data_IF_891389752533
#
_entry.id   IF_891389752533
#
_cell.length_a   1.000
_cell.length_b   1.000
_cell.length_c   1.000
_cell.angle_alpha   90.00
_cell.angle_beta   90.00
_cell.angle_gamma   90.00
#
_symmetry.space_group_name_H-M   'P 1'
#
loop_
_entity.id
_entity.type
_entity.pdbx_description
1 polymer ?
#
# COMPACT_ATOMS: atom_id res chain seq x y z
N UNK A 1 -1.15 16.44 26.21
CA UNK A 1 -2.95 16.29 25.34
C UNK A 1 -2.75 15.44 24.38
N UNK A 2 -2.99 14.19 24.65
CA UNK A 2 -3.04 13.08 23.54
C UNK A 2 -4.60 13.37 22.89
N UNK A 3 -4.20 13.48 21.70
CA UNK A 3 -5.12 13.59 21.00
C UNK A 3 -5.41 12.92 19.53
N UNK A 4 -5.28 11.40 20.03
CA UNK A 4 -6.42 10.11 19.18
C UNK A 4 -7.43 10.23 19.49
N UNK A 5 -8.40 11.01 18.73
CA UNK A 5 -9.87 10.88 18.28
C UNK A 5 -9.62 9.92 17.44
N UNK A 6 -10.13 8.83 17.60
CA UNK A 6 -10.44 7.47 16.88
C UNK A 6 -11.43 7.85 15.70
N UNK A 7 -10.57 8.35 14.54
CA UNK A 7 -11.45 8.93 13.65
C UNK A 7 -11.54 7.66 12.21
N UNK A 8 -12.47 6.96 12.39
CA UNK A 8 -13.10 6.53 11.29
C UNK A 8 -12.25 6.81 9.99
N UNK A 9 -11.18 5.86 9.60
CA UNK A 9 -10.49 6.38 7.76
C UNK A 9 -11.79 6.42 7.17
N UNK A 10 -11.68 7.08 5.96
CA UNK A 10 -12.96 7.25 5.08
C UNK A 10 -12.33 6.61 3.61
N UNK A 11 -12.94 6.98 2.85
CA UNK A 11 -13.25 6.46 1.27
C UNK A 11 -12.10 7.61 1.07
N UNK A 12 -12.32 8.37 1.21
CA UNK A 12 -11.26 9.78 0.58
C UNK A 12 -9.94 9.84 1.27
N UNK A 13 -9.56 9.11 2.51
CA UNK A 13 -8.42 8.74 2.96
C UNK A 13 -7.42 7.72 1.85
N UNK A 14 -8.30 7.02 1.85
CA UNK A 14 -8.12 5.80 0.88
C UNK A 14 -7.59 6.08 -0.27
N UNK A 15 -8.30 6.99 -1.28
CA UNK A 15 -8.18 7.68 -2.39
C UNK A 15 -6.69 9.07 -2.27
N UNK A 16 -6.88 9.21 -1.14
CA UNK A 16 -5.84 10.41 -1.22
C UNK A 16 -4.26 10.05 -0.96
N UNK A 17 -4.51 8.31 -0.68
CA UNK A 17 -2.88 7.71 -0.74
C UNK A 17 -1.79 7.76 -1.69
N UNK A 18 -2.74 8.46 -2.96
CA UNK A 18 -1.95 8.11 -4.40
C UNK A 18 -1.33 9.40 -4.13
N UNK A 19 -1.80 10.67 -3.75
CA UNK A 19 -1.30 11.87 -3.36
C UNK A 19 -0.05 12.23 -2.57
N UNK A 20 -0.08 11.12 -1.08
CA UNK A 20 0.64 11.02 -0.37
C UNK A 20 2.11 10.08 -1.05
N UNK A 21 1.93 9.53 -1.57
CA UNK A 21 3.06 8.64 -2.32
C UNK A 21 3.83 9.29 -3.01
N UNK A 22 2.72 10.42 -4.31
CA UNK A 22 3.04 11.31 -5.51
C UNK A 22 4.17 12.13 -4.80
N UNK A 23 3.78 12.92 -3.36
CA UNK A 23 4.49 14.17 -2.61
C UNK A 23 5.83 12.96 -1.88
N UNK A 24 6.04 12.29 -1.39
CA UNK A 24 7.02 11.58 -0.61
C UNK A 24 8.13 11.35 -1.97
N UNK A 25 7.72 11.16 -3.27
CA UNK A 25 8.66 11.00 -4.11
C UNK A 25 8.91 11.72 -5.39
N UNK A 26 8.40 13.08 -5.27
CA UNK A 26 9.16 14.48 -5.80
C UNK A 26 10.65 14.95 -5.60
N UNK A 27 10.53 15.44 -6.77
CA UNK A 27 11.97 15.71 -6.64
C UNK A 27 13.02 14.92 -6.89
N UNK A 28 12.56 13.26 -6.87
CA UNK A 28 13.66 12.55 -7.11
C UNK A 28 13.96 12.25 -8.37
N UNK A 29 15.28 11.86 -8.63
CA UNK A 29 15.95 11.55 -10.10
C UNK A 29 15.42 9.81 -10.66
N UNK A 30 15.60 9.65 -11.62
CA UNK A 30 15.38 7.89 -11.75
C UNK A 30 16.32 6.83 -11.13
N UNK A 31 17.76 7.52 -10.92
CA UNK A 31 18.80 6.74 -10.21
C UNK A 31 18.66 7.27 -8.56
N UNK A 32 18.26 7.83 -7.96
CA UNK A 32 17.56 7.99 -6.57
C UNK A 32 16.31 7.43 -6.31
N UNK A 33 15.30 7.31 -6.96
CA UNK A 33 14.48 6.26 -7.04
C UNK A 33 14.81 5.06 -7.11
N UNK A 34 15.65 4.57 -7.76
CA UNK A 34 16.35 3.26 -8.09
C UNK A 34 17.41 3.11 -6.97
N UNK A 35 17.98 3.63 -6.22
CA UNK A 35 19.21 3.58 -5.24
C UNK A 35 18.55 2.41 -4.49
N UNK A 36 19.65 1.58 -3.57
CA UNK A 36 19.26 1.07 -2.38
C UNK A 36 20.37 1.23 -1.62
N UNK A 37 19.76 1.41 -0.09
CA UNK A 37 20.93 1.62 0.79
C UNK A 37 21.58 0.35 1.29
N UNK A 38 21.45 -0.63 0.76
CA UNK A 38 21.70 -2.24 0.58
C UNK A 38 21.20 -2.82 -0.34
N UNK A 39 22.08 -4.25 -0.93
CA UNK A 39 21.82 -4.73 -1.73
C UNK A 39 20.03 -5.68 -1.20
N UNK A 40 20.35 -5.91 0.53
CA UNK A 40 19.04 -6.97 0.95
C UNK A 40 17.84 -5.82 1.44
N UNK A 41 17.80 -3.97 0.81
CA UNK A 41 17.42 -3.09 1.38
C UNK A 41 16.08 -2.69 -0.09
N UNK A 42 14.89 -2.21 0.09
CA UNK A 42 14.27 -1.88 -0.84
C UNK A 42 14.60 -0.60 -1.44
N UNK A 43 14.78 -0.38 -2.28
CA UNK A 43 14.58 1.34 -3.04
C UNK A 43 13.43 1.63 -3.07
N UNK A 44 13.19 3.28 -3.40
CA UNK A 44 12.40 3.80 -3.41
C UNK A 44 11.19 3.07 -4.21
N UNK A 45 11.45 2.84 -5.78
CA UNK A 45 10.57 2.67 -6.74
C UNK A 45 9.88 0.87 -6.43
N UNK A 46 10.68 -0.11 -5.83
CA UNK A 46 10.33 -0.96 -5.02
C UNK A 46 9.42 -0.95 -3.97
N UNK A 47 9.43 0.20 -3.04
CA UNK A 47 8.50 0.54 -1.80
C UNK A 47 7.14 0.92 -2.66
N UNK A 48 7.25 1.63 -3.87
CA UNK A 48 6.00 2.09 -4.43
C UNK A 48 5.59 0.87 -5.19
N UNK A 49 6.01 0.30 -6.01
CA UNK A 49 5.77 -1.15 -6.43
C UNK A 49 5.07 -1.62 -6.19
N UNK A 50 5.53 -2.12 -4.46
CA UNK A 50 5.23 -2.83 -3.41
C UNK A 50 3.74 -2.42 -2.99
N UNK A 51 3.42 -1.46 -2.58
CA UNK A 51 2.00 -0.81 -2.38
C UNK A 51 1.21 -1.21 -3.22
N UNK A 52 1.31 -1.04 -4.63
CA UNK A 52 0.30 -1.87 -5.42
C UNK A 52 -0.02 -3.13 -5.09
N UNK A 53 0.83 -3.76 -5.00
CA UNK A 53 0.61 -5.72 -4.74
C UNK A 53 0.04 -5.60 -3.51
N UNK A 54 0.30 -4.45 -2.01
CA UNK A 54 -0.23 -4.80 -1.42
C UNK A 54 -1.85 -4.44 -0.96
N UNK A 55 -2.24 -3.43 -2.00
CA UNK A 55 -3.06 -2.85 -2.38
C UNK A 55 -3.99 -3.69 -3.44
N UNK A 56 -3.60 -5.13 -4.16
CA UNK A 56 -4.10 -6.08 -5.13
C UNK A 56 -4.70 -7.11 -4.22
N UNK A 57 -3.75 -7.57 -2.71
CA UNK A 57 -4.00 -8.62 -1.95
C UNK A 57 -5.22 -7.73 -1.27
N UNK A 58 -4.90 -6.76 -0.34
CA UNK A 58 -5.79 -5.87 0.49
C UNK A 58 -7.55 -6.04 -0.23
N UNK A 59 -6.93 -5.75 -1.51
CA UNK A 59 -8.77 -6.02 -2.58
C UNK A 59 -9.33 -7.17 -2.64
N UNK A 60 -8.26 -8.34 -3.12
CA UNK A 60 -8.66 -9.54 -2.74
C UNK A 60 -9.44 -9.94 -1.45
N UNK A 61 -8.63 -10.13 -0.51
CA UNK A 61 -9.06 -10.17 1.21
C UNK A 61 -10.24 -9.94 1.54
N UNK A 62 -10.66 -8.38 1.19
CA UNK A 62 -12.00 -7.46 1.57
C UNK A 62 -12.68 -8.51 0.63
N UNK A 63 -13.21 -8.71 -0.86
CA UNK A 63 -13.98 -9.28 -1.65
C UNK A 63 -14.33 -11.15 -1.16
N UNK A 64 -13.08 -11.58 -0.46
CA UNK A 64 -13.14 -12.89 0.21
C UNK A 64 -13.64 -12.96 1.54
N UNK A 65 -13.29 -11.59 2.44
CA UNK A 65 -14.85 -11.70 3.34
C UNK A 65 -15.84 -11.28 3.22
N UNK A 66 -16.04 -10.67 2.31
CA UNK A 66 -17.53 -10.31 2.11
C UNK A 66 -18.33 -11.19 0.94
N UNK A 67 -17.72 -12.16 0.00
CA UNK A 67 -18.39 -13.30 -0.78
C UNK A 67 -18.07 -14.85 -0.24
N UNK A 68 -16.83 -14.54 0.55
CA UNK A 68 -16.38 -16.36 0.96
C UNK A 68 -15.95 -16.29 2.62
N UNK A 69 -16.98 -16.01 3.43
CA UNK A 69 -16.12 -15.56 4.96
C UNK A 69 -15.83 -16.73 5.22
N UNK A 70 -15.93 -18.31 5.30
CA UNK A 70 -15.19 -19.23 5.49
C UNK A 70 -13.90 -19.80 5.18
N UNK A 71 -13.38 -18.68 4.10
CA UNK A 71 -12.07 -19.47 3.44
C UNK A 71 -10.86 -18.45 3.90
N UNK A 72 -9.83 -19.00 4.27
CA UNK A 72 -8.40 -18.18 4.73
C UNK A 72 -8.75 -16.95 3.82
N UNK A 73 -7.61 -16.30 4.63
CA UNK A 73 -7.37 -15.20 3.26
C UNK A 73 -5.99 -15.34 2.87
N UNK A 74 -5.86 -15.04 1.37
CA UNK A 74 -5.15 -15.29 1.10
C UNK A 74 -3.52 -14.35 1.19
N UNK A 75 -2.74 -15.31 1.80
CA UNK A 75 -1.26 -14.72 2.69
C UNK A 75 -0.49 -14.65 1.22
N UNK A 76 0.86 -13.45 1.62
CA UNK A 76 1.71 -13.31 0.55
C UNK A 76 2.93 -12.91 1.42
N UNK A 77 4.58 -13.29 1.09
CA UNK A 77 5.68 -12.83 0.84
C UNK A 77 6.07 -11.60 0.60
N UNK A 78 5.93 -10.47 1.04
CA UNK A 78 6.19 -9.46 0.98
C UNK A 78 7.62 -9.28 -0.16
N UNK A 79 8.70 -10.20 0.76
CA UNK A 79 10.43 -9.34 0.02
C UNK A 79 10.28 -10.45 -0.77
N UNK A 80 9.94 -11.88 -0.72
CA UNK A 80 10.15 -12.57 -1.98
C UNK A 80 9.54 -11.63 -3.58
N UNK A 81 8.36 -11.31 -3.24
CA UNK A 81 7.47 -10.60 -4.31
C UNK A 81 8.07 -9.45 -5.09
N UNK A 82 8.55 -8.34 -3.71
CA UNK A 82 9.39 -7.24 -3.99
C UNK A 82 10.67 -7.57 -4.98
N UNK A 83 11.33 -8.53 -4.41
CA UNK A 83 12.75 -9.43 -5.18
C UNK A 83 12.76 -9.35 -6.61
N UNK A 84 11.48 -10.41 -6.43
CA UNK A 84 10.87 -11.09 -7.62
C UNK A 84 9.85 -9.75 -9.09
N UNK A 85 9.95 -8.85 -8.34
CA UNK A 85 8.89 -7.84 -9.19
C UNK A 85 9.86 -6.74 -10.33
N UNK A 86 11.18 -7.00 -10.20
CA UNK A 86 11.74 -6.05 -11.31
C UNK A 86 11.52 -4.51 -11.12
N UNK A 87 10.82 -3.93 -10.44
CA UNK A 87 10.12 -2.84 -10.19
C UNK A 87 11.17 -2.03 -10.84
N UNK A 88 12.65 -1.67 -10.37
CA UNK A 88 13.28 -0.81 -11.08
C UNK A 88 13.81 -0.89 -12.42
N UNK A 89 13.40 -1.64 -13.16
CA UNK A 89 13.28 -1.97 -14.59
C UNK A 89 11.79 -1.33 -15.48
N UNK A 90 10.94 -0.78 -14.64
CA UNK A 90 10.00 0.19 -14.90
C UNK A 90 9.63 1.65 -14.41
N UNK A 91 8.80 2.14 -15.27
CA UNK A 91 8.93 3.66 -15.11
C UNK A 91 7.61 3.80 -13.62
N UNK A 92 7.78 4.80 -12.88
CA UNK A 92 7.02 5.06 -11.71
C UNK A 92 6.60 5.74 -12.08
N UNK A 93 5.87 6.43 -13.45
CA UNK A 93 4.66 7.31 -13.75
C UNK A 93 2.94 5.88 -13.79
N UNK A 94 3.87 4.43 -14.02
CA UNK A 94 3.20 3.71 -15.09
C UNK A 94 2.40 2.77 -13.57
N UNK A 95 3.93 3.05 -12.65
CA UNK A 95 3.65 1.92 -11.62
C UNK A 95 2.48 2.81 -10.57
N UNK A 96 2.59 4.08 -10.57
CA UNK A 96 1.27 5.20 -9.86
C UNK A 96 0.29 5.29 -10.69
N UNK A 97 0.15 5.23 -12.14
CA UNK A 97 -1.36 5.16 -12.77
C UNK A 97 -1.73 3.89 -12.31
N UNK A 98 -1.10 2.63 -11.90
CA UNK A 98 -1.72 1.34 -11.97
C UNK A 98 -2.28 1.55 -10.59
N UNK A 99 -1.79 2.12 -9.81
CA UNK A 99 -2.02 2.36 -7.72
C UNK A 99 -3.50 3.16 -8.32
N UNK A 100 -3.40 4.14 -8.62
CA UNK A 100 -4.66 5.50 -9.12
C UNK A 100 -5.69 4.74 -9.51
N UNK A 101 -5.75 3.84 -10.57
CA UNK A 101 -6.50 2.57 -11.33
C UNK A 101 -7.02 1.79 -10.10
N UNK A 102 -6.32 1.16 -9.55
CA UNK A 102 -6.56 0.20 -8.79
C UNK A 102 -7.34 0.80 -7.44
N UNK A 103 -7.12 1.84 -7.04
CA UNK A 103 -8.18 2.53 -5.88
C UNK A 103 -8.94 3.24 -6.21
N UNK A 104 -9.34 3.81 -7.32
CA UNK A 104 -10.71 4.38 -7.97
C UNK A 104 -11.16 3.42 -8.06
N UNK A 105 -10.88 2.06 -8.86
CA UNK A 105 -11.90 0.69 -8.46
C UNK A 105 -12.37 0.62 -7.80
N UNK A 106 -11.46 0.41 -6.97
CA UNK A 106 -11.68 -0.13 -5.18
C UNK A 106 -12.71 0.57 -4.85
N UNK A 107 -12.35 2.06 -4.63
CA UNK A 107 -13.33 2.64 -4.03
C UNK A 107 -14.73 2.86 -4.46
N UNK A 108 -15.18 2.78 -5.52
CA UNK A 108 -16.41 2.25 -6.06
C UNK A 108 -17.21 1.22 -5.73
N UNK A 109 -16.52 0.11 -5.06
CA UNK A 109 -17.11 -0.79 -4.47
C UNK A 109 -17.17 -0.49 -2.93
N UNK A 110 -16.06 -0.01 -2.57
CA UNK A 110 -16.39 0.40 -1.37
C UNK A 110 -17.82 1.10 -1.30
N UNK A 111 -17.79 1.88 -1.61
CA UNK A 111 -18.54 2.89 -1.97
C UNK A 111 -20.11 2.42 -1.90
N UNK A 112 -20.59 0.70 -2.54
CA UNK A 112 -21.53 0.04 -3.21
C UNK A 112 -21.99 -0.89 -1.85
N UNK A 113 -20.87 -1.09 -0.80
CA UNK A 113 -21.09 -2.64 0.38
C UNK A 113 -21.79 -1.89 1.58
N UNK A 114 -23.11 -2.52 1.95
CA UNK A 114 -23.36 -2.32 2.86
C UNK A 114 -22.67 -1.92 4.35
N UNK A 115 -23.23 -1.17 5.10
CA UNK A 115 -22.78 -1.10 6.44
C UNK A 115 -22.40 -2.67 7.14
N UNK A 116 -23.46 -2.73 7.24
CA UNK A 116 -23.45 -4.94 7.36
C UNK A 116 -22.47 -5.19 6.82
N UNK A 117 -22.07 -5.35 5.43
CA UNK A 117 -20.68 -5.70 5.05
C UNK A 117 -19.04 -5.15 5.59
N UNK A 118 -19.31 -3.96 6.11
CA UNK A 118 -17.96 -3.49 6.72
C UNK A 118 -17.44 -4.22 7.91
N UNK A 119 -18.65 -4.62 8.84
CA UNK A 119 -18.79 -5.59 9.69
C UNK A 119 -18.66 -7.15 9.91
N UNK A 120 -18.74 -7.52 8.72
CA UNK A 120 -18.23 -9.13 8.11
C UNK A 120 -16.49 -9.25 8.63
N UNK A 121 -16.26 -10.08 9.15
CA UNK A 121 -14.99 -11.11 9.10
C UNK A 121 -14.52 -11.80 8.82
N UNK A 122 -13.25 -12.38 8.72
CA UNK A 122 -12.80 -13.88 8.04
C UNK A 122 -11.74 -14.04 8.33
N UNK A 123 -11.24 -15.30 8.56
CA UNK A 123 -9.89 -15.76 9.39
C UNK A 123 -8.73 -15.13 9.10
N UNK A 124 -8.24 -14.77 9.85
CA UNK A 124 -6.28 -14.41 9.51
C UNK A 124 -5.40 -14.87 10.51
N UNK A 125 -4.70 -15.67 10.31
CA UNK A 125 -3.60 -15.62 11.20
C UNK A 125 -4.28 -16.71 12.73
N UNK A 126 -4.95 -17.15 12.78
CA UNK A 126 -5.42 -17.34 14.07
C UNK A 126 -6.70 -16.92 14.95
N UNK A 127 -6.66 -15.58 14.16
CA UNK A 127 -7.59 -14.39 15.04
C UNK A 127 -8.52 -13.97 13.86
N UNK A 128 -9.74 -13.30 14.09
CA UNK A 128 -9.96 -12.99 13.13
C UNK A 128 -10.18 -11.22 12.73
N UNK A 129 -10.24 -10.57 11.43
CA UNK A 129 -10.43 -9.57 10.79
C UNK A 129 -11.03 -9.14 10.51
N UNK A 130 -12.08 -7.86 10.35
CA UNK A 130 -13.08 -7.00 9.68
C UNK A 130 -12.47 -6.52 8.38
N UNK A 131 -13.59 -6.25 7.47
CA UNK A 131 -13.51 -5.35 6.41
C UNK A 131 -12.83 -3.77 7.01
N UNK A 132 -13.63 -3.55 8.03
CA UNK A 132 -13.12 -2.34 8.26
C UNK A 132 -11.49 -2.63 8.56
N UNK A 133 -11.35 -3.39 9.65
CA UNK A 133 -9.96 -3.61 10.27
C UNK A 133 -8.95 -3.70 8.93
N UNK A 134 -9.41 -4.36 7.96
CA UNK A 134 -8.61 -4.69 6.22
C UNK A 134 -8.10 -3.44 5.78
N UNK A 135 -9.22 -2.21 5.68
CA UNK A 135 -9.46 -0.95 5.11
C UNK A 135 -8.20 -0.49 5.70
N UNK A 136 -8.59 0.36 6.61
CA UNK A 136 -7.90 0.78 7.48
C UNK A 136 -6.22 0.56 7.51
N UNK A 137 -6.48 -0.48 7.61
CA UNK A 137 -4.89 -1.01 8.17
C UNK A 137 -4.15 -0.85 6.75
N UNK A 138 -5.06 -1.20 5.15
CA UNK A 138 -4.22 -0.43 4.44
C UNK A 138 -3.87 0.61 4.16
N UNK A 139 -4.59 1.86 4.96
CA UNK A 139 -4.16 3.33 4.71
C UNK A 139 -3.03 3.72 5.99
N UNK A 140 -3.16 2.74 7.29
CA UNK A 140 -2.07 2.71 7.57
C UNK A 140 -0.20 1.93 7.18
N UNK A 141 -0.55 1.09 6.08
CA UNK A 141 0.07 0.38 5.96
C UNK A 141 0.96 1.32 5.10
N UNK A 142 0.38 2.02 3.68
CA UNK A 142 0.50 3.34 2.92
C UNK A 142 1.62 4.10 4.17
N UNK A 143 1.10 4.85 4.83
CA UNK A 143 1.20 5.84 5.60
C UNK A 143 3.18 5.21 6.19
N UNK A 144 3.15 3.80 6.82
CA UNK A 144 4.30 3.57 6.61
C UNK A 144 5.51 3.60 6.04
N UNK A 145 5.13 2.59 5.12
CA UNK A 145 5.20 2.96 3.79
C UNK A 145 6.33 4.31 3.21
N UNK A 146 5.75 5.40 3.30
CA UNK A 146 6.13 7.08 3.33
C UNK A 146 7.18 6.86 4.47
N UNK A 147 6.85 6.76 5.23
CA UNK A 147 8.03 6.93 6.28
C UNK A 147 9.24 6.54 6.45
N UNK A 148 8.96 4.87 5.25
CA UNK A 148 9.89 4.15 4.55
C UNK A 148 10.94 5.11 3.27
N UNK A 149 10.31 5.42 2.63
CA UNK A 149 10.71 6.43 1.28
C UNK A 149 11.28 7.58 2.15
N UNK A 150 10.85 8.17 2.86
CA UNK A 150 11.45 9.51 3.31
C UNK A 150 12.71 9.05 4.35
N UNK A 151 12.90 7.79 4.83
CA UNK A 151 14.44 7.42 5.18
C UNK A 151 15.20 7.00 4.62
N UNK A 152 14.64 6.19 3.45
CA UNK A 152 15.42 6.03 2.19
C UNK A 152 16.06 7.24 1.56
N UNK A 153 15.43 8.24 1.30
CA UNK A 153 15.93 9.45 0.86
C UNK A 153 16.82 10.31 1.47
N UNK A 154 16.62 10.09 2.79
CA UNK A 154 17.76 10.85 3.76
C UNK A 154 19.16 10.46 3.75
N UNK A 155 18.99 8.96 3.32
CA UNK A 155 20.25 8.10 3.18
C UNK A 155 20.88 8.04 1.97
N UNK A 156 20.28 9.03 0.87
CA UNK A 156 20.74 8.90 -0.68
C UNK A 156 21.92 10.05 -0.53
N UNK A 157 23.23 9.61 -1.09
CA UNK A 157 23.86 10.35 -1.65
C UNK A 157 24.17 11.46 -2.27
N UNK A 158 25.19 12.54 -2.06
CA UNK A 158 24.35 13.77 -2.44
C UNK A 158 25.05 13.23 -4.45
N UNK A 159 26.12 12.06 -4.44
CA UNK A 159 26.58 11.90 -5.37
C UNK A 159 26.07 10.89 -6.37
N UNK A 160 24.44 10.43 -5.66
CA UNK A 160 23.68 9.63 -6.50
C UNK A 160 22.78 10.85 -7.78
N UNK A 161 23.03 12.33 -7.51
CA UNK A 161 23.01 12.95 -8.61
C UNK A 161 22.99 12.99 -10.14
N UNK A 162 22.01 12.93 -11.39
CA UNK A 162 22.83 12.85 -12.03
C UNK A 162 24.22 13.22 -12.98
#
# INVERSE_FOLDING_TARGET
MSNDINTKLSIQDYLATTELIQRSVAGLTTNQLEWKPSPDQWSVKEVVAHLVDSSLVHSVRIRKIIAESEQPLLLYNQDAWVSSSRANQGSLSDILTAFDGLLTYNALFYGRISEADWSKTGPNQGQTISVSELFEGFIRHVRTHIAQIERIRAQIPLTAAP
#
